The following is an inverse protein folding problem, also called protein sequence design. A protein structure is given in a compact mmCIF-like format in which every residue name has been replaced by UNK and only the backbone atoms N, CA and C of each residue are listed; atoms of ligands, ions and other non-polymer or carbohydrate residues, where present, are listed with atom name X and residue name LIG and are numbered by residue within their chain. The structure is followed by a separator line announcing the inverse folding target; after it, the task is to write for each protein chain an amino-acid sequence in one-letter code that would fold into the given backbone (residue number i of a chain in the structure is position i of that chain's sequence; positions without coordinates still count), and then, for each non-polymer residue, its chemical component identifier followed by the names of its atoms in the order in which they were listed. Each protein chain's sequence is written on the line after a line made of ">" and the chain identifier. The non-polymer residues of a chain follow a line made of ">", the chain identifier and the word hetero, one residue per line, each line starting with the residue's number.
data_IF_076002151213
#
_entry.id   IF_076002151213
#
_cell.length_a   1.000
_cell.length_b   1.000
_cell.length_c   1.000
_cell.angle_alpha   90.00
_cell.angle_beta   90.00
_cell.angle_gamma   90.00
#
_symmetry.space_group_name_H-M   'P 1'
#
loop_
_entity.id
_entity.type
_entity.pdbx_description
1 polymer ?
#
# COMPACT_ATOMS: atom_id res chain seq x y z
N UNK A 1 -47.85 9.91 -7.87
CA UNK A 1 -48.05 8.92 -6.50
C UNK A 1 -47.48 8.00 -6.41
N UNK A 2 -47.75 6.73 -7.61
CA UNK A 2 -47.19 5.12 -7.47
C UNK A 2 -45.59 5.45 -7.71
N UNK A 3 -44.82 6.07 -8.48
CA UNK A 3 -43.86 6.45 -8.64
C UNK A 3 -42.79 6.56 -7.91
N UNK A 4 -43.14 7.82 -6.47
CA UNK A 4 -42.64 7.83 -5.64
C UNK A 4 -42.77 6.48 -4.53
N UNK A 5 -43.73 6.12 -4.39
CA UNK A 5 -43.84 5.15 -3.37
C UNK A 5 -43.05 3.94 -3.53
N UNK A 6 -43.03 3.74 -4.95
CA UNK A 6 -41.88 2.71 -5.86
C UNK A 6 -40.15 3.15 -5.04
N UNK A 7 -40.02 4.34 -5.28
CA UNK A 7 -38.35 4.74 -5.06
C UNK A 7 -38.47 4.46 -3.40
N UNK A 8 -39.90 5.61 -2.87
CA UNK A 8 -39.38 5.25 -1.25
C UNK A 8 -39.05 3.58 -0.55
N UNK A 9 -40.06 2.54 -1.44
CA UNK A 9 -39.85 1.17 -0.80
C UNK A 9 -38.57 0.99 -1.44
N UNK A 10 -38.26 1.00 -2.71
CA UNK A 10 -36.77 0.81 -3.06
C UNK A 10 -35.75 1.01 -2.09
N UNK A 11 -35.86 2.33 -1.85
CA UNK A 11 -34.44 3.34 -0.68
C UNK A 11 -35.02 2.10 0.40
N UNK A 12 -35.89 2.14 1.12
CA UNK A 12 -36.17 1.08 2.41
C UNK A 12 -35.35 0.23 2.41
N UNK A 13 -35.71 -1.06 0.90
CA UNK A 13 -35.09 -2.38 1.28
C UNK A 13 -33.72 -1.92 1.05
N UNK A 14 -33.09 -1.14 0.44
CA UNK A 14 -31.37 -0.28 0.31
C UNK A 14 -30.92 -0.62 1.53
N UNK A 15 -31.60 0.45 2.46
CA UNK A 15 -30.91 0.59 3.87
C UNK A 15 -31.43 -0.12 4.55
N UNK A 16 -32.43 -1.68 4.85
CA UNK A 16 -32.78 -2.34 5.45
C UNK A 16 -31.44 -3.46 5.25
N UNK A 17 -31.06 -3.69 3.96
CA UNK A 17 -29.93 -4.80 3.68
C UNK A 17 -28.49 -4.23 3.86
N UNK A 18 -28.61 -3.02 4.18
CA UNK A 18 -27.12 -2.54 4.68
C UNK A 18 -27.52 -2.55 5.84
N UNK A 19 -28.02 -2.76 6.84
CA UNK A 19 -28.29 -2.44 8.35
C UNK A 19 -27.94 -3.91 8.85
N UNK A 20 -28.75 -4.73 8.07
CA UNK A 20 -28.64 -6.35 7.87
C UNK A 20 -27.33 -6.57 7.89
N UNK A 21 -26.99 -6.56 7.39
CA UNK A 21 -25.10 -6.52 6.78
C UNK A 21 -24.26 -5.91 7.84
N UNK A 22 -24.10 -4.94 8.21
CA UNK A 22 -23.50 -4.12 9.46
C UNK A 22 -24.11 -4.70 10.74
N UNK A 23 -25.23 -5.17 10.84
CA UNK A 23 -25.18 -5.77 12.09
C UNK A 23 -24.51 -7.51 12.09
N UNK A 24 -24.43 -8.01 10.78
CA UNK A 24 -24.23 -9.47 10.34
C UNK A 24 -22.61 -9.26 10.94
N UNK A 25 -22.01 -7.95 10.61
CA UNK A 25 -20.56 -8.09 10.62
C UNK A 25 -20.38 -7.53 11.66
N UNK A 26 -21.29 -7.17 12.79
CA UNK A 26 -20.95 -6.17 14.03
C UNK A 26 -20.74 -7.39 14.87
N UNK A 27 -22.12 -8.67 14.72
CA UNK A 27 -22.58 -9.92 15.49
C UNK A 27 -21.35 -10.96 15.29
N UNK A 28 -21.32 -11.14 13.95
CA UNK A 28 -20.16 -12.49 13.97
C UNK A 28 -19.14 -11.65 13.61
N UNK A 29 -17.97 -11.66 14.83
CA UNK A 29 -16.48 -11.56 14.79
C UNK A 29 -16.10 -13.01 14.04
N UNK A 30 -16.39 -13.34 12.75
CA UNK A 30 -16.10 -14.70 12.31
C UNK A 30 -15.85 -14.68 11.01
N UNK A 31 -15.00 -13.92 10.13
CA UNK A 31 -14.10 -14.09 9.45
C UNK A 31 -12.65 -14.20 10.14
N UNK A 32 -12.64 -14.99 10.56
CA UNK A 32 -10.79 -15.12 10.78
C UNK A 32 -10.33 -16.30 9.52
N UNK A 33 -9.59 -14.98 8.67
CA UNK A 33 -8.58 -15.48 7.89
C UNK A 33 -7.85 -15.94 8.37
N UNK A 34 -7.51 -17.46 7.84
CA UNK A 34 -6.57 -18.56 9.21
C UNK A 34 -5.14 -17.94 8.44
N UNK A 35 -4.32 -17.57 9.45
CA UNK A 35 -2.86 -16.66 9.39
C UNK A 35 -2.25 -17.57 8.15
N UNK A 36 -2.12 -17.13 7.09
CA UNK A 36 -1.47 -17.78 6.07
C UNK A 36 0.06 -17.68 6.98
N UNK A 37 0.26 -18.85 7.04
CA UNK A 37 2.30 -19.23 7.90
C UNK A 37 2.47 -19.16 6.48
N UNK A 38 2.89 -17.76 6.42
CA UNK A 38 4.22 -17.70 5.68
C UNK A 38 5.09 -18.52 6.00
N UNK A 39 5.93 -19.83 5.18
CA UNK A 39 6.80 -20.54 6.00
C UNK A 39 7.86 -19.54 6.87
N UNK A 40 8.00 -19.86 7.98
CA UNK A 40 8.98 -19.31 8.75
C UNK A 40 10.05 -19.24 8.01
N UNK A 41 10.74 -17.66 8.01
CA UNK A 41 11.81 -17.67 7.38
C UNK A 41 12.61 -17.56 8.34
N UNK A 42 13.77 -18.61 8.62
CA UNK A 42 14.66 -19.32 9.19
C UNK A 42 15.35 -18.02 9.78
N UNK A 43 15.33 -18.14 11.14
CA UNK A 43 15.15 -16.61 12.25
C UNK A 43 17.09 -16.66 12.39
N UNK A 44 17.19 -15.37 11.07
CA UNK A 44 18.74 -15.16 11.47
C UNK A 44 19.16 -14.77 12.67
N UNK A 45 19.72 -15.62 13.43
CA UNK A 45 19.93 -15.59 14.94
C UNK A 45 21.52 -14.75 14.54
N UNK A 46 20.83 -13.01 14.71
CA UNK A 46 21.76 -11.83 15.37
C UNK A 46 20.47 -11.43 15.98
N UNK A 47 21.18 -11.18 17.80
CA UNK A 47 20.05 -10.86 18.62
C UNK A 47 20.34 -9.11 18.39
N UNK A 48 21.00 -8.66 18.17
CA UNK A 48 21.14 -7.19 18.13
C UNK A 48 21.38 -6.31 16.77
N UNK A 49 20.84 -6.89 15.14
CA UNK A 49 20.27 -6.43 14.41
C UNK A 49 19.61 -4.39 14.46
N UNK A 50 20.17 -3.63 15.20
CA UNK A 50 19.26 -2.81 14.99
C UNK A 50 19.14 -2.20 13.90
N UNK A 51 17.36 -1.86 13.53
CA UNK A 51 17.20 -1.40 12.60
C UNK A 51 17.50 -0.11 11.85
N UNK A 52 18.58 -0.85 10.56
CA UNK A 52 19.71 -0.22 9.76
C UNK A 52 19.05 1.56 9.39
N UNK A 53 19.48 2.60 9.91
CA UNK A 53 18.60 3.63 9.64
C UNK A 53 19.20 4.34 7.95
N UNK A 54 18.39 3.09 7.24
CA UNK A 54 19.09 3.94 5.76
C UNK A 54 17.86 3.87 4.40
N UNK A 55 16.29 4.28 5.12
CA UNK A 55 15.97 5.27 4.01
C UNK A 55 16.18 6.39 3.36
N UNK A 56 16.84 6.08 2.34
CA UNK A 56 17.66 7.30 1.69
C UNK A 56 16.03 7.98 0.73
N UNK A 57 15.74 9.63 0.93
CA UNK A 57 14.92 10.24 -0.08
C UNK A 57 15.43 10.50 -1.21
N UNK A 58 14.95 9.84 -2.25
CA UNK A 58 15.54 10.19 -3.40
C UNK A 58 14.53 10.48 -4.51
N UNK A 59 14.45 11.26 -5.51
CA UNK A 59 14.07 11.46 -6.71
C UNK A 59 14.34 11.46 -7.77
N UNK A 60 13.88 10.60 -8.95
CA UNK A 60 13.69 10.63 -10.65
C UNK A 60 12.87 11.11 -10.94
N UNK A 61 13.51 11.40 -12.64
CA UNK A 61 12.67 12.19 -13.29
C UNK A 61 12.00 11.10 -14.91
N UNK A 62 10.57 11.30 -14.54
CA UNK A 62 10.04 10.31 -15.42
C UNK A 62 8.87 11.62 -16.35
N UNK A 63 9.36 11.73 -17.83
CA UNK A 63 8.94 12.60 -18.48
C UNK A 63 8.70 14.18 -18.16
N UNK A 64 9.96 14.60 -17.42
CA UNK A 64 9.83 16.04 -17.08
C UNK A 64 9.01 16.33 -15.89
N UNK A 65 8.64 14.77 -15.10
CA UNK A 65 8.15 15.23 -13.48
C UNK A 65 8.68 14.44 -13.10
N UNK A 66 9.16 14.80 -11.79
CA UNK A 66 10.05 14.60 -10.49
C UNK A 66 9.19 13.56 -9.71
N UNK A 67 9.68 12.36 -9.92
CA UNK A 67 9.33 11.38 -8.90
C UNK A 67 9.98 11.20 -7.62
N UNK A 68 9.29 11.57 -6.54
CA UNK A 68 9.79 11.23 -5.06
C UNK A 68 9.79 10.17 -4.41
N UNK A 69 10.69 9.47 -3.82
CA UNK A 69 10.83 8.18 -3.45
C UNK A 69 11.71 7.61 -2.35
N UNK A 70 12.07 6.57 -1.96
CA UNK A 70 12.07 5.85 -0.71
C UNK A 70 13.10 4.83 -1.13
N UNK A 71 14.53 4.39 -0.71
CA UNK A 71 15.30 3.75 -1.29
C UNK A 71 16.13 3.48 0.09
N UNK A 72 15.67 1.91 0.13
CA UNK A 72 16.50 0.85 1.06
C UNK A 72 17.63 0.14 0.39
N UNK A 73 18.64 0.38 0.89
CA UNK A 73 19.93 -0.35 0.52
C UNK A 73 20.20 -1.55 1.88
N UNK A 74 20.54 -2.77 1.68
CA UNK A 74 21.25 -3.67 3.19
C UNK A 74 22.60 -3.26 2.72
N UNK A 75 23.07 -3.32 3.89
CA UNK A 75 24.25 -3.15 4.75
C UNK A 75 25.19 -3.44 3.94
N UNK A 76 25.22 -4.62 3.85
CA UNK A 76 26.35 -5.51 2.94
C UNK A 76 26.02 -4.99 1.62
N UNK A 77 27.10 -4.22 0.78
CA UNK A 77 27.00 -4.26 -0.81
C UNK A 77 28.33 -4.62 -1.26
N UNK A 78 28.98 -5.62 -0.94
CA UNK A 78 29.74 -6.29 -1.67
C UNK A 78 29.85 -6.63 -3.23
N UNK A 79 28.33 -6.50 -3.85
CA UNK A 79 28.09 -7.00 -5.51
C UNK A 79 26.68 -6.56 -4.99
N UNK A 80 26.33 -6.04 -6.42
CA UNK A 80 25.15 -5.67 -6.97
C UNK A 80 23.74 -6.49 -6.16
N UNK A 81 22.84 -6.42 -5.87
CA UNK A 81 21.95 -7.13 -4.93
C UNK A 81 20.31 -6.60 -6.17
N UNK A 82 19.95 -7.77 -6.06
CA UNK A 82 17.93 -7.63 -6.75
C UNK A 82 17.33 -6.46 -6.23
N UNK A 83 16.64 -6.06 -6.53
CA UNK A 83 15.94 -4.79 -6.31
C UNK A 83 14.60 -4.96 -6.66
N UNK A 84 13.53 -4.54 -5.19
CA UNK A 84 12.28 -4.53 -5.23
C UNK A 84 11.57 -3.12 -5.39
N UNK A 85 10.50 -3.44 -6.21
CA UNK A 85 10.30 -1.68 -6.85
C UNK A 85 8.64 -1.98 -6.04
N UNK A 86 8.52 -0.87 -5.50
CA UNK A 86 6.93 -1.19 -4.57
C UNK A 86 5.85 0.37 -4.70
N UNK A 87 5.15 0.25 -5.49
CA UNK A 87 4.21 0.97 -5.54
C UNK A 87 3.22 0.74 -4.48
N UNK A 88 2.54 1.99 -4.60
CA UNK A 88 1.31 2.08 -3.15
C UNK A 88 -0.16 1.67 -4.19
N UNK A 89 -1.23 1.44 -3.36
CA UNK A 89 -2.33 1.05 -4.32
C UNK A 89 -3.32 2.16 -4.50
N UNK A 90 -4.42 1.99 -5.26
CA UNK A 90 -5.21 3.20 -5.46
C UNK A 90 -5.79 4.04 -4.52
N UNK A 91 -5.56 5.23 -4.85
CA UNK A 91 -5.59 6.45 -3.70
C UNK A 91 -4.65 6.58 -2.52
N UNK A 92 -3.64 5.46 -2.45
CA UNK A 92 -3.07 5.74 -1.43
C UNK A 92 -1.73 6.66 -2.09
N UNK A 93 -0.60 6.30 -1.28
CA UNK A 93 0.67 7.20 -0.88
C UNK A 93 2.01 6.12 -0.37
N UNK A 94 3.17 6.51 -0.65
CA UNK A 94 4.29 5.72 -0.53
C UNK A 94 4.45 5.39 1.42
N UNK A 95 4.24 6.51 2.03
CA UNK A 95 3.81 6.78 3.14
C UNK A 95 2.72 5.91 3.98
N UNK A 96 1.48 5.49 3.19
CA UNK A 96 0.67 4.37 3.98
C UNK A 96 0.87 2.70 4.27
N UNK A 97 1.84 2.97 4.53
CA UNK A 97 2.11 1.46 5.24
C UNK A 97 3.17 0.67 4.69
N UNK A 98 3.56 1.07 3.22
CA UNK A 98 5.05 0.32 2.53
C UNK A 98 6.28 0.24 3.47
N UNK A 99 6.77 1.07 4.43
CA UNK A 99 7.94 1.18 4.73
C UNK A 99 8.32 -0.06 5.65
N UNK A 100 7.66 -0.77 6.31
CA UNK A 100 7.95 -2.04 7.20
C UNK A 100 8.02 -3.07 6.07
N UNK A 101 7.24 -3.24 5.18
CA UNK A 101 7.05 -4.40 3.70
C UNK A 101 8.99 -3.94 3.40
N UNK A 102 8.93 -2.83 3.13
CA UNK A 102 10.73 -2.44 2.94
C UNK A 102 11.37 -3.01 3.71
N UNK A 103 11.48 -2.73 5.04
CA UNK A 103 12.44 -3.21 5.98
C UNK A 103 12.71 -4.61 5.81
N UNK A 104 11.60 -5.04 5.82
CA UNK A 104 11.77 -6.87 5.59
C UNK A 104 12.43 -7.29 4.39
N UNK A 105 12.31 -6.76 3.31
CA UNK A 105 13.00 -7.02 2.18
C UNK A 105 14.62 -6.65 2.32
N UNK A 106 14.66 -5.56 2.92
CA UNK A 106 16.03 -5.09 3.34
C UNK A 106 17.04 -5.69 3.85
N UNK A 107 16.26 -6.43 5.05
CA UNK A 107 16.90 -7.02 5.99
C UNK A 107 16.74 -8.95 5.61
N UNK A 108 16.37 -9.15 4.19
CA UNK A 108 16.33 -9.92 3.75
C UNK A 108 17.99 -10.23 2.27
N UNK A 109 18.12 -8.88 2.16
CA UNK A 109 19.21 -9.06 1.18
C UNK A 109 18.77 -8.06 -0.11
N UNK A 110 17.64 -7.89 -0.14
CA UNK A 110 17.04 -6.74 -1.04
C UNK A 110 17.68 -5.67 -1.17
N UNK A 111 17.47 -4.41 -2.10
CA UNK A 111 17.52 -3.12 -2.46
C UNK A 111 16.16 -3.31 -2.39
N UNK A 112 15.56 -2.00 -2.38
CA UNK A 112 13.93 -1.94 -2.16
C UNK A 112 13.39 -0.24 -2.67
N UNK A 113 13.17 0.20 -3.77
CA UNK A 113 12.83 1.53 -3.83
C UNK A 113 11.02 1.57 -3.96
N UNK A 114 10.36 2.31 -2.83
CA UNK A 114 9.63 2.85 -2.23
C UNK A 114 9.02 3.84 -3.44
N UNK A 115 8.18 4.47 -4.17
CA UNK A 115 7.55 5.54 -4.65
C UNK A 115 6.17 6.20 -5.05
N UNK A 116 5.71 7.64 -4.97
CA UNK A 116 4.90 8.18 -5.22
C UNK A 116 4.80 8.25 -6.57
N UNK A 117 3.44 7.66 -7.06
CA UNK A 117 2.98 8.30 -8.73
C UNK A 117 3.28 9.24 -9.13
N UNK A 118 3.66 9.67 -10.68
CA UNK A 118 3.13 10.84 -10.77
C UNK A 118 1.78 11.39 -10.21
N UNK A 119 1.62 12.78 -10.61
CA UNK A 119 0.55 13.37 -10.00
C UNK A 119 -0.05 13.01 -8.62
N UNK A 120 0.83 12.30 -7.89
CA UNK A 120 0.63 11.25 -6.09
C UNK A 120 1.40 11.80 -5.41
N UNK A 121 1.29 11.94 -4.00
CA UNK A 121 2.38 11.72 -2.87
C UNK A 121 3.00 13.33 -3.07
N UNK A 122 3.96 12.98 -3.01
CA UNK A 122 5.17 13.60 -2.75
C UNK A 122 6.19 13.84 -4.46
N UNK A 123 5.30 13.33 -5.13
CA UNK A 123 5.57 13.05 -6.31
C UNK A 123 5.09 14.95 -7.50
N UNK A 124 5.61 15.06 -8.34
CA UNK A 124 5.22 16.14 -8.69
C UNK A 124 4.19 15.70 -10.14
N UNK A 125 3.18 17.17 -10.69
CA UNK A 125 2.53 16.57 -11.49
C UNK A 125 1.30 17.30 -11.79
N UNK A 126 1.00 17.57 -12.44
CA UNK A 126 -0.56 18.69 -12.65
C UNK A 126 -1.58 17.28 -13.83
N UNK A 127 -2.76 17.72 -13.55
CA UNK A 127 -3.17 18.17 -12.28
C UNK A 127 -2.68 16.74 -11.25
N UNK A 128 -3.61 17.24 -9.57
CA UNK A 128 -2.92 16.40 -8.93
C UNK A 128 -4.28 15.17 -8.83
N UNK A 129 -3.91 14.20 -8.12
CA UNK A 129 -4.82 12.69 -7.94
C UNK A 129 -5.30 12.52 -9.00
N UNK A 130 -4.53 12.44 -10.49
CA UNK A 130 -4.68 11.91 -11.76
C UNK A 130 -4.78 10.43 -12.12
N UNK A 131 -6.11 10.15 -12.16
CA UNK A 131 -6.78 8.89 -12.12
C UNK A 131 -6.75 8.12 -13.32
N UNK A 132 -7.08 8.97 -14.19
CA UNK A 132 -7.50 8.77 -15.65
C UNK A 132 -6.93 9.23 -16.48
N UNK A 133 -6.82 9.00 -17.89
CA UNK A 133 -6.08 10.09 -18.59
C UNK A 133 -7.17 9.84 -20.03
N UNK A 134 -8.23 10.30 -20.60
CA UNK A 134 -8.76 10.08 -22.06
C UNK A 134 -7.57 9.70 -22.78
N UNK A 135 -7.32 8.81 -23.60
CA UNK A 135 -6.57 8.67 -25.18
C UNK A 135 -7.49 8.92 -26.40
#
# INVERSE_FOLDING_TARGET
>A
MAILLTVLQVLGIIVGIFGVYLLIVALVPGLSVPAQRLEEAKPTSEPDAQPSRSRRDVSFEVRGTSVSAWLFLPEDLSAPVPCIIMGHGFGGTKDMGLEPYALRFQQAGFAVLVFDYRHSGDSDGEPRQLVWIPY
#
